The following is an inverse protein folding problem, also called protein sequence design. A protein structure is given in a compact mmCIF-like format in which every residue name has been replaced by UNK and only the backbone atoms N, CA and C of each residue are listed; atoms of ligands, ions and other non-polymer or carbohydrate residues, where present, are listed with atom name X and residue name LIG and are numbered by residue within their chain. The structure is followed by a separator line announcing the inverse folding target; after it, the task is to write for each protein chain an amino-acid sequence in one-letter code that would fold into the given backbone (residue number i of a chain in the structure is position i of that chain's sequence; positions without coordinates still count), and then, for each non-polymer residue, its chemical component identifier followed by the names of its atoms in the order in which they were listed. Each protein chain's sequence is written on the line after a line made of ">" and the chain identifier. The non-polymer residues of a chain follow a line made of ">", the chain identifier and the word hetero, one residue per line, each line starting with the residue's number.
data_IF_191986483395
#
_entry.id   IF_191986483395
#
_cell.length_a   1.000
_cell.length_b   1.000
_cell.length_c   1.000
_cell.angle_alpha   90.00
_cell.angle_beta   90.00
_cell.angle_gamma   90.00
#
_symmetry.space_group_name_H-M   'P 1'
#
loop_
_entity.id
_entity.type
_entity.pdbx_description
1 polymer ?
#
# COMPACT_ATOMS: atom_id res chain seq x y z
N UNK A 1 4.89 19.91 -3.26
CA UNK A 1 5.00 18.92 -3.35
C UNK A 1 4.07 18.06 -2.49
N UNK A 2 2.71 17.90 -3.29
CA UNK A 2 1.53 17.14 -2.48
C UNK A 2 1.80 15.46 -2.16
N UNK A 3 0.92 15.20 -1.27
CA UNK A 3 1.59 13.39 -0.66
C UNK A 3 0.93 12.63 -1.37
N UNK A 4 0.79 12.34 -2.66
CA UNK A 4 0.75 12.09 -3.71
C UNK A 4 1.55 12.11 -4.68
N UNK A 5 2.27 13.21 -5.44
CA UNK A 5 3.52 13.38 -6.20
C UNK A 5 4.80 13.29 -5.40
N UNK A 6 5.06 13.26 -3.84
CA UNK A 6 5.82 12.94 -3.29
C UNK A 6 5.95 11.36 -3.36
N UNK A 7 4.88 10.49 -3.19
CA UNK A 7 4.32 8.91 -2.75
C UNK A 7 5.25 8.40 -4.14
N UNK A 8 4.96 9.33 -5.26
CA UNK A 8 5.18 8.63 -6.80
C UNK A 8 6.44 8.79 -6.93
N UNK A 9 7.07 10.15 -6.09
CA UNK A 9 8.28 10.15 -6.80
C UNK A 9 9.63 8.94 -5.64
N UNK A 10 8.96 8.53 -4.43
CA UNK A 10 9.40 7.63 -3.72
C UNK A 10 9.65 6.43 -4.23
N UNK A 11 8.48 5.85 -4.95
CA UNK A 11 8.46 4.94 -5.62
C UNK A 11 9.12 4.64 -7.26
N UNK A 12 9.74 5.50 -7.15
CA UNK A 12 10.38 6.00 -8.65
C UNK A 12 9.67 5.82 -9.76
N UNK A 13 8.61 6.42 -9.75
CA UNK A 13 7.00 6.68 -10.55
C UNK A 13 7.97 8.16 -11.55
N UNK A 14 8.18 7.25 -13.11
CA UNK A 14 8.23 8.42 -13.77
C UNK A 14 7.18 8.56 -15.32
N UNK A 15 7.90 8.99 -16.37
CA UNK A 15 7.41 9.66 -16.99
C UNK A 15 7.33 7.96 -18.42
N UNK A 16 8.59 7.45 -18.35
CA UNK A 16 9.09 6.68 -18.96
C UNK A 16 8.84 5.15 -18.07
N UNK A 17 8.51 5.12 -16.72
CA UNK A 17 8.01 4.10 -16.45
C UNK A 17 6.76 4.73 -14.84
N UNK A 18 5.64 4.33 -14.92
CA UNK A 18 4.37 4.94 -14.23
C UNK A 18 4.09 4.24 -13.54
N UNK A 19 4.64 2.57 -13.27
CA UNK A 19 3.91 1.62 -12.29
C UNK A 19 4.77 1.96 -10.80
N UNK A 20 3.50 1.80 -10.67
CA UNK A 20 3.19 2.31 -8.98
C UNK A 20 4.31 1.16 -7.74
N UNK A 21 4.25 -0.12 -8.17
CA UNK A 21 5.35 -1.25 -7.51
C UNK A 21 5.95 -1.77 -9.01
N UNK A 22 7.58 -1.35 -9.01
CA UNK A 22 8.55 -1.58 -9.77
C UNK A 22 8.60 -3.26 -9.81
N UNK A 23 8.37 -3.94 -8.51
CA UNK A 23 8.66 -5.13 -8.65
C UNK A 23 7.84 -6.30 -9.06
N UNK A 24 6.52 -6.03 -9.67
CA UNK A 24 5.48 -6.30 -10.62
C UNK A 24 5.48 -6.02 -12.09
N UNK A 25 5.53 -7.53 -12.65
CA UNK A 25 6.21 -7.15 -14.18
C UNK A 25 4.58 -8.47 -15.08
N UNK A 26 4.90 -8.26 -16.18
CA UNK A 26 3.75 -8.55 -16.82
C UNK A 26 4.53 -9.93 -17.29
N UNK A 27 4.16 -11.28 -17.40
CA UNK A 27 4.97 -12.26 -17.68
C UNK A 27 4.78 -12.34 -19.32
N UNK A 28 4.94 -11.83 -20.37
CA UNK A 28 4.60 -11.35 -21.99
C UNK A 28 5.23 -13.18 -21.87
N UNK A 29 6.36 -12.87 -22.11
CA UNK A 29 7.42 -14.26 -22.35
C UNK A 29 7.11 -15.68 -22.28
N UNK A 30 6.06 -15.49 -21.33
CA UNK A 30 5.58 -16.91 -20.78
C UNK A 30 4.28 -17.64 -21.42
N UNK A 31 4.13 -18.43 -21.78
CA UNK A 31 3.10 -19.33 -22.89
C UNK A 31 1.97 -19.37 -22.65
N UNK A 32 1.50 -19.49 -21.41
CA UNK A 32 0.78 -19.41 -20.49
C UNK A 32 0.05 -18.62 -20.03
N UNK A 33 0.89 -16.94 -20.24
CA UNK A 33 0.16 -16.06 -19.81
C UNK A 33 -0.82 -15.38 -21.08
N UNK A 34 -1.07 -15.95 -22.16
CA UNK A 34 -1.99 -15.26 -23.28
C UNK A 34 -3.36 -16.18 -22.48
N UNK A 35 -3.13 -17.31 -21.95
CA UNK A 35 -4.51 -17.89 -21.77
C UNK A 35 -4.32 -17.97 -19.88
N UNK A 36 -4.15 -17.41 -19.62
CA UNK A 36 -4.25 -16.76 -18.07
C UNK A 36 -5.62 -16.03 -17.76
N UNK A 37 -6.61 -17.25 -17.40
CA UNK A 37 -8.02 -16.64 -17.43
C UNK A 37 -7.75 -15.04 -16.80
N UNK A 38 -6.93 -14.39 -15.43
CA UNK A 38 -6.85 -12.78 -14.87
C UNK A 38 -5.92 -12.65 -15.67
N UNK A 39 -5.16 -12.26 -16.61
CA UNK A 39 -3.92 -12.07 -17.29
C UNK A 39 -4.54 -9.92 -17.10
N UNK A 40 -6.00 -9.84 -17.92
CA UNK A 40 -6.06 -8.53 -17.71
C UNK A 40 -6.16 -7.70 -16.30
N UNK A 41 -6.68 -8.49 -15.21
CA UNK A 41 -6.60 -8.08 -14.02
C UNK A 41 -5.26 -7.92 -13.33
N UNK A 42 -4.67 -8.94 -13.53
CA UNK A 42 -3.10 -9.03 -13.67
C UNK A 42 -2.34 -7.55 -14.11
N UNK A 43 -2.59 -7.06 -15.15
CA UNK A 43 -2.23 -5.80 -15.80
C UNK A 43 -2.55 -4.85 -15.26
N UNK A 44 -3.73 -4.70 -15.23
CA UNK A 44 -4.33 -3.71 -13.96
C UNK A 44 -3.74 -3.29 -12.52
N UNK A 45 -3.42 -4.23 -12.33
CA UNK A 45 -2.49 -4.45 -10.93
C UNK A 45 -1.32 -4.14 -10.97
N UNK A 46 -0.82 -4.00 -11.83
CA UNK A 46 0.92 -3.70 -12.43
C UNK A 46 1.00 -2.30 -13.10
N UNK A 47 -0.24 -1.95 -13.40
CA UNK A 47 0.27 -0.68 -14.22
C UNK A 47 -0.54 0.23 -13.32
N UNK A 48 -1.78 -0.01 -12.27
CA UNK A 48 -2.24 1.30 -11.38
C UNK A 48 -2.14 0.58 -10.27
N UNK A 49 -1.37 -0.29 -9.45
CA UNK A 49 -1.48 -1.06 -8.39
C UNK A 49 -3.26 -1.65 -8.24
N UNK A 50 -2.92 -2.29 -6.47
CA UNK A 50 -4.32 -2.68 -6.16
C UNK A 50 -5.23 -1.84 -6.08
N UNK A 51 -6.05 -1.42 -6.72
CA UNK A 51 -7.45 -0.36 -6.71
C UNK A 51 -8.46 -1.29 -5.48
N UNK A 52 -8.65 -0.81 -4.31
CA UNK A 52 -9.34 -1.81 -3.20
C UNK A 52 -10.98 -0.90 -3.15
N UNK A 53 -11.91 -1.10 -3.42
CA UNK A 53 -12.99 -0.79 -3.17
C UNK A 53 -13.92 -1.48 -1.51
N UNK A 54 -14.02 -0.61 -0.67
CA UNK A 54 -15.02 -1.04 0.41
C UNK A 54 -16.38 -1.42 -0.09
N UNK A 55 -16.37 -2.94 0.27
CA UNK A 55 -17.67 -3.60 -0.09
C UNK A 55 -19.00 -3.19 0.71
N UNK A 56 -18.76 -2.02 1.87
CA UNK A 56 -19.59 -1.90 3.15
C UNK A 56 -18.70 -0.52 3.72
N UNK A 57 -19.15 0.64 3.87
CA UNK A 57 -18.60 1.91 4.68
C UNK A 57 -18.03 1.33 5.76
N UNK A 58 -17.18 1.71 6.96
CA UNK A 58 -16.72 1.48 7.77
C UNK A 58 -17.77 2.18 8.86
N UNK A 59 -18.56 1.70 9.59
CA UNK A 59 -19.46 2.40 11.00
C UNK A 59 -17.97 2.95 11.39
N UNK A 60 -18.37 4.00 11.85
CA UNK A 60 -17.32 5.10 12.76
C UNK A 60 -17.17 4.17 14.11
N UNK A 61 -15.78 3.63 14.75
CA UNK A 61 -15.61 2.89 15.29
C UNK A 61 -14.87 4.23 16.56
N UNK A 62 -16.28 4.49 17.08
CA UNK A 62 -15.98 5.36 18.44
C UNK A 62 -15.04 4.54 20.19
N UNK A 63 -15.30 3.48 19.79
CA UNK A 63 -14.13 2.42 21.09
C UNK A 63 -13.55 1.39 20.16
N UNK A 64 -12.43 1.40 20.99
CA UNK A 64 -11.17 -0.20 20.68
C UNK A 64 -11.75 -1.22 20.87
N UNK A 65 -12.01 -2.12 20.01
CA UNK A 65 -12.94 -3.48 20.31
C UNK A 65 -12.44 -4.09 21.14
N UNK A 66 -13.02 -5.15 22.10
CA UNK A 66 -12.61 -5.59 23.80
C UNK A 66 -11.40 -6.48 23.72
N UNK A 67 -11.40 -6.80 22.38
CA UNK A 67 -10.08 -8.07 22.05
C UNK A 67 -8.71 -7.08 22.41
N UNK A 68 -8.64 -5.94 22.31
CA UNK A 68 -7.31 -5.15 22.27
C UNK A 68 -6.24 -5.31 23.15
N UNK A 69 -6.55 -6.17 23.78
CA UNK A 69 -5.63 -6.87 24.87
C UNK A 69 -4.14 -7.34 24.38
N UNK A 70 -4.20 -7.91 23.46
CA UNK A 70 -3.12 -8.62 22.73
C UNK A 70 -2.55 -7.47 21.74
N UNK A 71 -3.31 -6.67 20.71
CA UNK A 71 -2.86 -5.41 20.49
C UNK A 71 -2.16 -4.38 21.39
N UNK A 72 -2.46 -4.15 22.22
CA UNK A 72 -1.76 -3.15 23.43
C UNK A 72 -0.67 -3.34 23.35
N UNK A 73 -0.33 -4.98 23.65
CA UNK A 73 1.20 -5.93 23.45
C UNK A 73 2.01 -5.42 22.25
N UNK A 74 1.09 -5.78 21.35
CA UNK A 74 2.25 -5.93 20.09
C UNK A 74 2.34 -4.74 19.66
N UNK A 75 1.80 -3.14 19.83
CA UNK A 75 1.59 -2.10 19.80
C UNK A 75 2.89 -1.72 19.79
N UNK A 76 4.31 -1.81 20.75
CA UNK A 76 5.80 -1.70 20.40
C UNK A 76 6.24 -2.42 19.34
N UNK A 77 5.92 -3.54 19.28
CA UNK A 77 6.28 -4.95 18.17
C UNK A 77 5.93 -4.13 16.73
N UNK A 78 4.27 -3.36 16.17
CA UNK A 78 4.03 -3.24 15.08
C UNK A 78 4.63 -1.98 14.68
N UNK A 79 5.03 -1.00 16.12
CA UNK A 79 5.68 0.12 15.56
C UNK A 79 6.87 -0.01 15.25
N UNK A 80 7.97 -1.24 15.63
CA UNK A 80 9.13 -1.37 15.52
C UNK A 80 9.62 -1.49 13.95
N UNK A 81 8.36 -2.73 13.83
CA UNK A 81 8.42 -3.23 12.45
C UNK A 81 7.94 -2.31 11.32
N UNK A 82 7.08 -1.47 11.90
CA UNK A 82 7.01 -0.18 10.80
C UNK A 82 8.17 0.67 10.78
N UNK A 83 8.55 1.27 11.82
CA UNK A 83 9.86 1.93 11.55
C UNK A 83 11.16 1.06 10.72
N UNK A 84 11.51 0.05 11.13
CA UNK A 84 12.11 -0.98 10.68
C UNK A 84 12.00 -0.94 8.68
N UNK A 85 10.73 -1.07 8.53
CA UNK A 85 10.44 -1.01 7.36
C UNK A 85 10.70 0.19 6.28
N UNK A 86 9.95 1.35 7.38
CA UNK A 86 10.84 3.20 6.63
C UNK A 86 12.20 3.09 6.77
N UNK A 87 12.54 2.49 7.28
CA UNK A 87 14.32 2.70 7.47
C UNK A 87 15.05 2.06 6.76
N UNK A 88 14.10 0.93 5.90
CA UNK A 88 14.66 0.45 5.19
C UNK A 88 14.08 0.29 3.23
N UNK A 89 13.61 1.60 3.30
CA UNK A 89 12.64 2.84 2.29
C UNK A 89 11.51 1.34 1.72
N UNK A 90 10.44 0.20 2.65
CA UNK A 90 9.89 -0.59 2.16
C UNK A 90 8.60 0.01 2.37
N UNK A 91 8.44 0.93 3.68
CA UNK A 91 7.01 1.87 3.86
C UNK A 91 7.28 2.99 4.11
N UNK A 92 5.72 3.69 3.84
CA UNK A 92 6.23 5.04 3.97
C UNK A 92 4.85 5.15 4.88
N UNK A 93 5.29 5.84 6.02
CA UNK A 93 3.93 6.31 7.15
C UNK A 93 4.28 7.76 7.16
N UNK A 94 2.94 8.50 6.69
CA UNK A 94 2.83 9.93 6.41
C UNK A 94 1.75 10.16 7.64
N UNK A 95 1.99 11.13 8.83
CA UNK A 95 1.24 11.82 9.51
C UNK A 95 0.20 12.57 8.65
N UNK A 96 -1.12 12.42 8.79
CA UNK A 96 -2.09 13.56 7.88
C UNK A 96 -2.33 14.91 9.20
N UNK A 97 -2.05 16.14 7.98
CA UNK A 97 -1.83 17.39 9.38
C UNK A 97 -3.02 17.95 9.95
N UNK A 98 -4.22 16.79 10.20
CA UNK A 98 -5.02 17.33 11.51
C UNK A 98 -4.29 16.34 12.70
N UNK A 99 -3.17 15.54 12.32
CA UNK A 99 -2.60 15.26 14.00
C UNK A 99 -1.41 15.89 14.59
N UNK A 100 -1.20 16.84 13.59
CA UNK A 100 0.32 18.06 13.87
C UNK A 100 -0.20 19.08 14.45
N UNK A 101 -1.79 18.98 15.06
CA UNK A 101 -2.36 20.32 16.08
C UNK A 101 -2.63 19.50 17.37
N UNK A 102 -2.22 18.19 17.95
CA UNK A 102 -2.85 17.75 19.19
C UNK A 102 -1.20 16.99 19.74
#
# INVERSE_FOLDING_TARGET
>A
MNLPEFVRLLRGESPADSRPNKNLEIPSNHPAWVSYEHNSHWRAIVDHGVILYWKKAFGKQDKPPPNHGSARRALNTIVKNLRAGQDADRTIIARTAEEANR
#
